data_IF_061269314875
#
_entry.id   IF_061269314875
#
_cell.length_a   1.000
_cell.length_b   1.000
_cell.length_c   1.000
_cell.angle_alpha   90.00
_cell.angle_beta   90.00
_cell.angle_gamma   90.00
#
_symmetry.space_group_name_H-M   'P 1'
#
loop_
_entity.id
_entity.type
_entity.pdbx_description
1 polymer ?
#
# COMPACT_ATOMS: atom_id res chain seq x y z
N UNK A 1 2.98 5.29 -14.39
CA UNK A 1 1.85 5.65 -13.69
C UNK A 1 1.95 5.76 -12.77
N UNK A 2 2.48 6.85 -12.03
CA UNK A 2 2.32 6.80 -10.33
C UNK A 2 1.45 6.73 -9.64
N UNK A 3 0.71 4.85 -9.03
CA UNK A 3 -0.54 4.97 -8.70
C UNK A 3 -0.78 5.73 -7.42
N UNK A 4 -1.81 6.28 -7.18
CA UNK A 4 -2.68 7.46 -5.87
C UNK A 4 -1.92 6.18 -4.78
N UNK A 5 -1.71 6.64 -3.59
CA UNK A 5 -1.05 6.08 -2.04
C UNK A 5 -2.53 5.12 -2.22
N UNK A 6 -2.33 4.30 -0.99
CA UNK A 6 -3.63 3.84 -0.76
C UNK A 6 -4.13 5.04 0.16
N UNK A 7 -3.69 5.72 1.04
CA UNK A 7 -3.73 6.41 1.79
C UNK A 7 -4.61 8.23 1.27
N UNK A 8 -4.39 7.82 -0.38
CA UNK A 8 -5.28 9.08 -1.14
C UNK A 8 -6.54 8.57 -1.56
N UNK A 9 -6.31 7.61 -1.76
CA UNK A 9 -7.61 6.86 -2.05
C UNK A 9 -8.92 7.21 -0.76
N UNK A 10 -8.27 6.46 0.53
CA UNK A 10 -9.01 6.41 1.62
C UNK A 10 -9.37 8.15 2.15
N UNK A 11 -8.70 8.84 1.77
CA UNK A 11 -8.87 10.36 2.05
C UNK A 11 -9.88 10.67 0.85
N UNK A 12 -9.78 10.69 0.14
CA UNK A 12 -10.85 11.23 -1.36
C UNK A 12 -12.35 9.78 -0.68
N UNK A 13 -12.15 9.00 -0.32
CA UNK A 13 -13.45 8.68 -0.18
C UNK A 13 -13.90 9.12 1.37
N UNK A 14 -13.28 9.53 2.22
CA UNK A 14 -13.49 10.56 3.31
C UNK A 14 -13.89 11.99 2.82
N UNK A 15 -13.52 12.58 2.02
CA UNK A 15 -13.76 13.86 1.26
C UNK A 15 -15.19 13.73 0.72
N UNK A 16 -15.76 12.86 0.27
CA UNK A 16 -16.91 12.33 -0.79
C UNK A 16 -18.11 12.50 0.44
N UNK A 17 -17.96 12.12 1.75
CA UNK A 17 -18.74 11.71 2.74
C UNK A 17 -18.94 12.85 3.46
N UNK A 18 -17.95 14.35 3.33
CA UNK A 18 -18.29 15.60 4.13
C UNK A 18 -19.28 15.98 4.18
N UNK A 19 -19.70 16.27 2.45
CA UNK A 19 -21.11 16.92 2.23
C UNK A 19 -22.57 16.80 2.62
N UNK A 20 -22.50 15.41 2.86
CA UNK A 20 -23.26 14.56 4.00
C UNK A 20 -23.69 14.63 4.94
N UNK A 21 -22.09 14.67 5.72
CA UNK A 21 -22.50 14.60 7.12
C UNK A 21 -22.42 15.97 8.06
N UNK A 22 -21.96 17.12 7.37
CA UNK A 22 -22.32 18.67 7.18
C UNK A 22 -23.65 19.25 6.54
N UNK A 23 -24.43 18.23 6.25
CA UNK A 23 -25.93 19.03 5.89
C UNK A 23 -25.79 19.21 4.91
N UNK A 24 -24.93 19.51 3.83
CA UNK A 24 -24.65 19.76 2.42
C UNK A 24 -25.18 19.62 1.30
N UNK A 25 -25.70 17.67 1.53
CA UNK A 25 -26.16 17.00 0.27
C UNK A 25 -26.65 15.71 1.23
N UNK A 26 -28.08 15.20 0.51
CA UNK A 26 -28.86 13.72 0.91
C UNK A 26 -28.27 13.14 0.13
N UNK A 27 -27.89 12.06 1.36
CA UNK A 27 -27.28 10.63 0.33
C UNK A 27 -27.97 9.57 0.45
N UNK A 28 -28.43 8.94 -0.55
CA UNK A 28 -29.58 7.98 -0.99
C UNK A 28 -28.52 6.75 -0.20
N UNK A 29 -29.69 6.03 0.36
CA UNK A 29 -29.38 4.58 1.17
C UNK A 29 -28.08 3.34 0.27
N UNK A 30 -28.51 3.50 -0.99
CA UNK A 30 -27.80 2.92 -2.27
C UNK A 30 -26.58 3.65 -2.09
N UNK A 31 -26.12 4.78 -2.32
CA UNK A 31 -25.54 5.61 -2.47
C UNK A 31 -24.34 5.23 -1.26
N UNK A 32 -25.18 5.23 -0.15
CA UNK A 32 -24.28 5.35 1.29
C UNK A 32 -23.31 3.71 1.62
N UNK A 33 -24.89 2.26 1.08
CA UNK A 33 -23.89 1.13 0.91
C UNK A 33 -22.50 1.12 -0.12
N UNK A 34 -23.04 1.46 -1.47
CA UNK A 34 -21.68 1.69 -2.19
C UNK A 34 -20.67 2.20 -1.38
N UNK A 35 -20.91 3.63 -0.76
CA UNK A 35 -19.37 3.62 0.02
C UNK A 35 -18.78 3.03 0.77
N UNK A 36 -19.63 2.44 1.65
CA UNK A 36 -19.15 1.42 2.55
C UNK A 36 -18.71 0.29 1.91
N UNK A 37 -19.21 -0.31 1.17
CA UNK A 37 -18.41 -1.41 0.03
C UNK A 37 -16.87 -1.04 -0.18
N UNK A 38 -16.57 0.23 -0.77
CA UNK A 38 -15.28 0.93 -1.01
C UNK A 38 -14.41 1.28 0.19
N UNK A 39 -14.93 1.82 1.22
CA UNK A 39 -14.34 1.93 2.68
C UNK A 39 -14.00 0.24 2.97
N UNK A 40 -14.81 -0.88 3.04
CA UNK A 40 -14.36 -2.14 3.42
C UNK A 40 -13.08 -2.43 2.77
N UNK A 41 -13.59 -2.29 1.06
CA UNK A 41 -12.16 -2.84 0.77
C UNK A 41 -10.94 -2.00 0.83
N UNK A 42 -10.75 -0.74 0.51
CA UNK A 42 -10.24 -0.30 1.16
C UNK A 42 -8.87 -0.70 2.34
N UNK A 43 -9.93 -0.87 3.90
CA UNK A 43 -9.25 -1.63 4.67
C UNK A 43 -8.99 -2.54 4.74
N UNK A 44 -9.55 -3.70 4.46
CA UNK A 44 -8.87 -4.96 3.69
C UNK A 44 -7.67 -5.08 2.53
N UNK A 45 -7.47 -4.29 1.97
CA UNK A 45 -6.24 -4.14 1.04
C UNK A 45 -5.03 -3.12 2.51
N UNK A 46 -5.12 -2.48 3.01
CA UNK A 46 -4.58 -2.11 4.09
C UNK A 46 -3.92 -2.95 5.18
N UNK A 47 -4.81 -3.89 5.08
CA UNK A 47 -4.25 -5.10 6.02
C UNK A 47 -3.66 -6.29 5.48
N UNK A 48 -3.71 -6.54 4.16
CA UNK A 48 -2.86 -7.15 3.63
C UNK A 48 -1.84 -6.56 3.18
N UNK A 49 -1.61 -5.46 3.05
CA UNK A 49 0.13 -4.91 2.84
C UNK A 49 0.47 -4.43 4.11
N UNK A 50 -0.11 -4.64 5.10
CA UNK A 50 0.46 -4.21 6.46
C UNK A 50 1.12 -5.80 6.62
N UNK A 51 0.30 -7.34 6.78
CA UNK A 51 0.58 -8.45 7.01
C UNK A 51 1.82 -8.69 5.80
N UNK A 52 1.63 -8.29 4.56
CA UNK A 52 2.69 -8.81 3.87
C UNK A 52 4.41 -7.84 3.95
N UNK A 53 4.23 -6.66 4.25
CA UNK A 53 5.04 -5.78 5.13
C UNK A 53 5.48 -6.57 6.08
N UNK A 54 5.06 -6.99 7.18
CA UNK A 54 5.51 -7.81 8.31
C UNK A 54 6.21 -8.65 7.99
N UNK A 55 5.54 -9.90 7.15
CA UNK A 55 6.37 -11.22 6.58
C UNK A 55 7.62 -11.07 5.47
N UNK A 56 7.53 -9.82 5.12
CA UNK A 56 8.65 -9.33 4.69
C UNK A 56 9.97 -9.05 5.33
N UNK A 57 9.98 -8.48 6.62
CA UNK A 57 10.45 -7.87 7.48
C UNK A 57 10.59 -8.69 8.16
N UNK A 58 9.91 -9.94 8.73
CA UNK A 58 10.48 -11.08 9.64
C UNK A 58 11.54 -11.88 8.17
N UNK A 59 10.82 -12.13 7.42
CA UNK A 59 12.47 -12.88 6.31
C UNK A 59 13.44 -12.32 5.99
N UNK A 60 13.03 -10.90 6.21
CA UNK A 60 14.47 -10.02 6.57
C UNK A 60 15.24 -10.36 7.29
N UNK A 61 14.85 -10.50 8.97
CA UNK A 61 15.29 -10.76 10.01
C UNK A 61 16.59 -11.82 10.01
N UNK A 62 15.10 -13.19 9.60
CA UNK A 62 15.61 -14.52 9.44
C UNK A 62 16.50 -14.64 7.94
N UNK A 63 16.81 -14.55 7.21
CA UNK A 63 17.60 -13.96 6.43
C UNK A 63 19.28 -13.55 7.01
N UNK A 64 19.04 -13.07 8.05
CA UNK A 64 20.50 -12.59 9.08
C UNK A 64 21.26 -11.70 7.80
N UNK A 65 20.92 -10.19 7.97
CA UNK A 65 21.46 -9.17 7.97
C UNK A 65 23.09 -8.81 7.25
N UNK A 66 22.91 -10.12 6.12
CA UNK A 66 24.02 -9.86 5.11
C UNK A 66 23.44 -8.86 3.98
N UNK A 67 24.16 -7.63 4.29
CA UNK A 67 24.54 -6.41 3.16
C UNK A 67 24.75 -7.24 2.09
N UNK A 68 23.97 -7.41 0.96
CA UNK A 68 23.54 -7.40 -0.56
C UNK A 68 22.58 -5.82 -0.59
N UNK A 69 23.10 -4.84 -1.16
CA UNK A 69 21.85 -4.02 -2.24
C UNK A 69 21.11 -4.46 -2.90
N UNK A 70 20.10 -5.83 -2.14
CA UNK A 70 18.97 -5.91 -3.57
C UNK A 70 18.01 -5.35 -2.32
N UNK A 71 17.82 -3.99 -3.37
CA UNK A 71 16.01 -3.95 -3.01
C UNK A 71 15.33 -5.06 -3.42
N UNK A 72 14.64 -6.01 -2.93
CA UNK A 72 13.67 -6.60 -2.97
C UNK A 72 12.36 -5.99 -3.44
N UNK A 73 12.32 -5.55 -4.72
CA UNK A 73 10.90 -4.63 -5.38
C UNK A 73 9.90 -5.75 -5.85
N UNK A 74 8.80 -5.39 -5.30
CA UNK A 74 7.72 -5.99 -5.87
C UNK A 74 7.75 -6.37 -7.44
N UNK A 75 6.81 -7.32 -8.32
CA UNK A 75 6.70 -7.80 -9.00
C UNK A 75 6.42 -6.82 -10.59
N UNK A 76 6.03 -5.70 -9.97
CA UNK A 76 6.35 -4.80 -11.30
C UNK A 76 7.36 -3.64 -10.91
N UNK A 77 8.59 -4.35 -10.51
CA UNK A 77 10.14 -3.43 -10.64
C UNK A 77 11.49 -4.03 -10.50
N UNK A 78 12.28 -3.91 -11.92
CA UNK A 78 13.48 -4.26 -12.13
C UNK A 78 14.46 -4.11 -10.92
N UNK A 79 15.06 -5.52 -10.47
CA UNK A 79 16.10 -5.01 -9.46
C UNK A 79 17.32 -4.39 -10.37
N UNK A 80 18.11 -3.34 -10.15
CA UNK A 80 19.83 -2.95 -10.84
C UNK A 80 20.36 -3.84 -9.98
N UNK A 81 21.45 -4.65 -11.32
CA UNK A 81 22.09 -4.84 -11.36
C UNK A 81 24.15 -4.58 -9.95
N UNK A 82 24.01 -4.78 -8.84
CA UNK A 82 25.06 -4.18 -8.03
C UNK A 82 26.30 -4.70 -8.61
N UNK A 83 27.33 -3.58 -8.29
CA UNK A 83 28.68 -4.09 -9.64
C UNK A 83 29.35 -5.29 -8.11
N UNK A 84 29.93 -6.24 -8.86
CA UNK A 84 30.54 -7.03 -8.10
C UNK A 84 31.49 -6.61 -7.79
N UNK A 85 32.50 -6.62 -6.68
CA UNK A 85 33.44 -5.77 -6.07
C UNK A 85 34.71 -6.98 -6.98
N UNK A 86 35.89 -6.64 -7.93
CA UNK A 86 36.85 -7.13 -8.00
C UNK A 86 37.62 -7.20 -7.21
N UNK A 87 38.04 -8.47 -6.65
CA UNK A 87 39.10 -9.33 -5.80
C UNK A 87 40.36 -8.44 -6.17
N UNK A 88 40.82 -8.02 -5.07
CA UNK A 88 42.74 -7.77 -5.19
C UNK A 88 43.41 -8.60 -4.94
N UNK A 89 43.83 -9.06 -5.78
CA UNK A 89 45.57 -9.77 -5.07
C UNK A 89 46.33 -9.34 -3.97
#
# INVERSE_FOLDING_TARGET
MCGELLSDHLFALCEEIKPAVHGGKYVTGEEFSALLRRLNTAMALAEDIEEEKRLLERRNLLSGGRTLPLAIVGPNVVPFPSPTPRGRE
#
